data_IF_205277749288
#
_entry.id   IF_205277749288
#
_cell.length_a   1.000
_cell.length_b   1.000
_cell.length_c   1.000
_cell.angle_alpha   90.00
_cell.angle_beta   90.00
_cell.angle_gamma   90.00
#
_symmetry.space_group_name_H-M   'P 1'
#
loop_
_entity.id
_entity.type
_entity.pdbx_description
1 polymer ?
#
# COMPACT_ATOMS: atom_id res chain seq x y z
N UNK A 1 16.39 -9.46 -13.92
CA UNK A 1 14.81 -9.94 -13.90
C UNK A 1 15.11 -10.56 -12.26
N UNK A 2 14.25 -9.99 -11.40
CA UNK A 2 14.57 -10.53 -9.82
C UNK A 2 13.96 -12.21 -10.07
N UNK A 3 14.48 -13.53 -9.34
CA UNK A 3 14.03 -14.30 -9.26
C UNK A 3 12.58 -14.22 -8.05
N UNK A 4 12.10 -15.10 -8.58
CA UNK A 4 10.40 -15.20 -7.58
C UNK A 4 11.06 -15.13 -6.11
N UNK A 5 11.33 -14.33 -5.18
CA UNK A 5 11.95 -14.65 -3.58
C UNK A 5 10.64 -15.70 -3.21
N UNK A 6 10.97 -16.73 -2.41
CA UNK A 6 10.66 -17.78 -2.19
C UNK A 6 9.51 -17.44 -1.50
N UNK A 7 8.34 -18.05 -1.12
CA UNK A 7 7.07 -17.65 -0.13
C UNK A 7 7.46 -17.58 0.97
N UNK A 8 7.83 -16.76 1.52
CA UNK A 8 8.01 -16.19 3.36
C UNK A 8 7.22 -17.18 4.10
N UNK A 9 6.96 -17.88 5.23
CA UNK A 9 6.33 -18.53 5.86
C UNK A 9 5.54 -17.27 6.55
N UNK A 10 3.96 -17.19 6.97
CA UNK A 10 3.51 -15.86 7.75
C UNK A 10 3.71 -16.03 8.95
N UNK A 11 4.46 -17.10 9.90
CA UNK A 11 5.01 -16.74 11.19
C UNK A 11 6.16 -15.63 11.01
N UNK A 12 6.80 -16.07 10.00
CA UNK A 12 8.49 -15.46 9.87
C UNK A 12 7.84 -13.66 9.75
N UNK A 13 7.19 -13.35 8.71
CA UNK A 13 6.44 -12.40 8.46
C UNK A 13 6.10 -11.30 10.06
N UNK A 14 5.25 -12.40 10.49
CA UNK A 14 4.61 -11.36 11.89
C UNK A 14 5.42 -10.97 12.63
N UNK A 15 6.66 -12.72 12.89
CA UNK A 15 7.66 -11.84 14.01
C UNK A 15 8.50 -10.80 13.55
N UNK A 16 8.78 -10.62 12.15
CA UNK A 16 9.44 -9.63 11.78
C UNK A 16 9.41 -8.45 11.88
N UNK A 17 7.92 -8.34 11.66
CA UNK A 17 7.16 -7.16 11.71
C UNK A 17 7.09 -6.56 13.42
N UNK A 18 6.84 -7.46 13.90
CA UNK A 18 6.41 -7.06 15.56
C UNK A 18 8.04 -6.77 16.44
N UNK A 19 9.29 -7.23 15.99
CA UNK A 19 10.38 -6.72 15.60
C UNK A 19 10.85 -5.84 15.70
N UNK A 20 10.16 -5.27 14.17
CA UNK A 20 10.92 -4.10 13.75
C UNK A 20 9.82 -2.73 14.43
N UNK A 21 8.74 -3.22 14.90
CA UNK A 21 7.40 -2.19 15.44
C UNK A 21 8.08 -1.85 16.93
N UNK A 22 8.27 -3.07 17.73
CA UNK A 22 9.14 -2.96 18.87
C UNK A 22 10.76 -2.51 19.22
N UNK A 23 11.29 -1.90 18.06
CA UNK A 23 12.66 -1.59 18.03
C UNK A 23 12.39 -0.42 17.58
N UNK A 24 11.36 0.46 16.51
CA UNK A 24 11.67 1.30 15.78
C UNK A 24 10.38 1.88 16.06
N UNK A 25 9.31 1.72 16.68
CA UNK A 25 8.18 2.59 16.30
C UNK A 25 7.54 1.94 15.14
N UNK A 26 6.30 2.16 14.55
CA UNK A 26 5.41 1.76 13.73
C UNK A 26 5.60 2.26 12.92
N UNK A 27 5.87 3.97 12.56
CA UNK A 27 6.43 5.02 11.77
C UNK A 27 7.78 4.39 10.96
N UNK A 28 8.63 4.14 11.74
CA UNK A 28 10.00 3.79 11.13
C UNK A 28 10.10 2.17 10.58
N UNK A 29 9.54 1.48 11.16
CA UNK A 29 9.01 -0.08 11.26
C UNK A 29 8.50 0.16 9.23
N UNK A 30 7.13 1.10 9.21
CA UNK A 30 6.59 1.05 7.92
C UNK A 30 7.70 1.51 6.70
N UNK A 31 8.66 2.63 7.22
CA UNK A 31 8.91 3.54 6.55
C UNK A 31 10.39 2.41 5.74
N UNK A 32 11.09 1.26 7.18
CA UNK A 32 11.59 0.52 6.34
C UNK A 32 10.91 -0.38 5.50
N UNK A 33 9.85 -1.20 5.87
CA UNK A 33 9.66 -1.94 5.04
C UNK A 33 9.58 -1.20 3.20
N UNK A 34 8.62 -0.15 3.21
CA UNK A 34 8.56 0.24 2.04
C UNK A 34 10.08 0.94 1.39
N UNK A 35 10.88 0.88 1.93
CA UNK A 35 12.08 1.45 1.67
C UNK A 35 12.81 -0.29 0.49
N UNK A 36 12.17 -1.55 0.94
CA UNK A 36 12.94 -3.08 0.40
C UNK A 36 12.02 -3.29 -0.35
N UNK A 37 10.24 -2.73 -0.45
CA UNK A 37 9.28 -2.92 -0.88
C UNK A 37 8.80 -1.33 -2.03
N UNK A 38 9.80 -1.66 -3.19
CA UNK A 38 9.24 -0.50 -3.49
C UNK A 38 7.90 -0.66 -4.50
N UNK A 39 6.94 0.30 -3.26
CA UNK A 39 5.65 -0.46 -4.02
C UNK A 39 5.41 -0.78 -5.60
N UNK A 40 4.76 -1.80 -5.99
CA UNK A 40 4.57 -2.34 -7.36
C UNK A 40 3.74 -1.23 -7.78
N UNK A 41 4.08 -0.44 -8.79
CA UNK A 41 3.01 0.41 -9.40
C UNK A 41 3.02 2.36 -9.10
N UNK A 42 2.80 2.83 -9.90
CA UNK A 42 2.75 4.24 -9.86
C UNK A 42 1.40 4.83 -9.48
N UNK A 43 1.23 4.97 -8.30
CA UNK A 43 -0.67 5.00 -8.06
C UNK A 43 -1.13 5.79 -8.13
N UNK A 44 -0.31 7.00 -8.66
CA UNK A 44 -0.66 8.29 -9.03
C UNK A 44 -1.06 8.18 -10.50
N UNK A 45 -0.22 7.78 -11.74
CA UNK A 45 -0.76 7.09 -13.09
C UNK A 45 -1.79 6.68 -13.12
N UNK A 46 -1.92 5.36 -11.89
CA UNK A 46 -3.41 4.31 -12.31
C UNK A 46 -4.49 5.25 -11.40
N UNK A 47 -4.46 5.90 -11.05
CA UNK A 47 -5.48 7.02 -10.02
C UNK A 47 -5.88 7.85 -11.45
N UNK A 48 -4.88 8.46 -11.82
CA UNK A 48 -5.38 9.36 -13.14
C UNK A 48 -5.81 8.58 -14.60
N UNK A 49 -5.13 7.09 -14.11
CA UNK A 49 -5.75 6.48 -15.34
C UNK A 49 -7.56 6.09 -14.83
N UNK A 50 -8.00 5.76 -13.42
CA UNK A 50 -9.10 5.37 -13.39
C UNK A 50 -10.33 6.80 -12.94
N UNK A 51 -9.86 7.60 -13.20
CA UNK A 51 -10.72 8.78 -13.13
C UNK A 51 -10.17 9.77 -14.27
N UNK A 52 -9.62 9.16 -15.53
CA UNK A 52 -9.96 9.37 -16.91
C UNK A 52 -10.92 10.20 -17.45
N UNK A 53 -11.23 11.63 -17.64
CA UNK A 53 -12.30 11.65 -18.47
C UNK A 53 -13.76 11.90 -17.82
N UNK A 54 -13.59 11.99 -16.27
CA UNK A 54 -14.36 12.05 -15.05
C UNK A 54 -14.08 13.55 -14.96
N UNK A 55 -15.35 14.38 -14.59
CA UNK A 55 -15.22 15.52 -14.03
C UNK A 55 -15.16 15.38 -12.15
N UNK A 56 -15.04 16.56 -11.94
CA UNK A 56 -14.85 16.31 -10.59
C UNK A 56 -16.15 16.13 -9.83
N UNK A 57 -17.02 16.30 -10.20
CA UNK A 57 -18.17 16.21 -9.58
C UNK A 57 -18.99 14.72 -9.82
N UNK A 58 -18.51 13.87 -10.64
CA UNK A 58 -18.60 12.40 -10.83
C UNK A 58 -18.22 11.64 -10.23
N UNK A 59 -16.51 12.43 -10.01
CA UNK A 59 -15.61 11.90 -9.13
C UNK A 59 -16.30 11.85 -7.45
N UNK A 60 -16.95 13.04 -6.81
CA UNK A 60 -17.24 13.38 -5.64
C UNK A 60 -18.68 12.39 -5.38
N UNK A 61 -20.04 12.45 -6.54
CA UNK A 61 -20.63 11.29 -6.31
C UNK A 61 -20.52 9.92 -6.05
N UNK A 62 -19.51 9.45 -7.08
CA UNK A 62 -18.95 8.32 -6.95
C UNK A 62 -18.40 7.97 -5.75
N UNK A 63 -17.30 8.79 -4.90
CA UNK A 63 -16.59 8.45 -3.42
C UNK A 63 -17.82 8.38 -2.41
N UNK A 64 -18.80 9.66 -2.77
CA UNK A 64 -19.61 9.73 -1.64
C UNK A 64 -20.72 8.00 -1.88
N UNK A 65 -21.06 7.59 -2.68
CA UNK A 65 -22.29 6.38 -2.64
C UNK A 65 -21.24 5.07 -2.47
N UNK A 66 -20.07 5.23 -2.51
CA UNK A 66 -19.09 4.16 -2.19
C UNK A 66 -19.53 3.77 -0.52
N UNK A 67 -20.19 4.89 0.66
CA UNK A 67 -19.89 4.13 1.94
C UNK A 67 -18.64 3.38 2.20
N UNK A 68 -17.96 4.26 2.06
CA UNK A 68 -16.69 3.80 2.56
C UNK A 68 -16.27 4.02 4.03
N UNK A 69 -16.91 3.07 4.99
CA UNK A 69 -16.54 3.47 6.30
C UNK A 69 -15.08 3.42 6.76
N UNK A 70 -14.28 4.40 6.83
CA UNK A 70 -13.04 3.96 7.63
C UNK A 70 -12.95 3.43 9.03
#
# INVERSE_FOLDING_TARGET
>A
MSKPAAKVDDAVIREGWKTLVTRLGVVKATRFLVAFERGEGDSVKEIKRFWRGKSLDEIYRTVKRAKINF
#
